data_IF_847561758260
#
_entry.id   IF_847561758260
#
_cell.length_a   1.000
_cell.length_b   1.000
_cell.length_c   1.000
_cell.angle_alpha   90.00
_cell.angle_beta   90.00
_cell.angle_gamma   90.00
#
_symmetry.space_group_name_H-M   'P 1'
#
loop_
_entity.id
_entity.type
_entity.pdbx_description
1 polymer ?
#
# COMPACT_ATOMS: atom_id res chain seq x y z
N UNK A 1 12.84 -15.55 -14.85
CA UNK A 1 11.22 -15.13 -13.76
C UNK A 1 10.85 -13.98 -13.65
N UNK A 2 9.98 -13.35 -14.34
CA UNK A 2 9.09 -12.37 -13.60
C UNK A 2 8.12 -12.63 -12.42
N UNK A 3 8.67 -11.79 -11.96
CA UNK A 3 8.04 -11.49 -10.53
C UNK A 3 6.78 -10.78 -11.02
N UNK A 4 5.68 -10.98 -11.00
CA UNK A 4 4.21 -10.70 -11.22
C UNK A 4 3.39 -10.22 -10.04
N UNK A 5 4.03 -10.56 -8.67
CA UNK A 5 3.51 -10.63 -7.72
C UNK A 5 4.54 -10.16 -6.67
N UNK A 6 4.11 -9.52 -5.53
CA UNK A 6 5.03 -8.91 -4.19
C UNK A 6 4.68 -9.36 -3.25
N UNK A 7 4.47 -9.87 -2.36
CA UNK A 7 4.48 -10.06 -0.52
C UNK A 7 5.16 -8.91 -0.24
N UNK A 8 4.23 -7.77 0.74
CA UNK A 8 5.00 -6.63 1.47
C UNK A 8 4.65 -6.89 2.75
N UNK A 9 5.33 -7.90 3.86
CA UNK A 9 4.77 -7.83 5.00
C UNK A 9 5.17 -6.51 6.01
N UNK A 10 3.96 -6.54 6.97
CA UNK A 10 4.29 -5.95 8.71
C UNK A 10 4.20 -4.32 7.87
N UNK A 11 3.33 -4.24 7.16
CA UNK A 11 3.30 -2.49 6.93
C UNK A 11 2.17 -1.51 8.32
N UNK A 12 2.52 -0.57 8.70
CA UNK A 12 2.00 0.19 9.45
C UNK A 12 0.82 1.15 8.80
N UNK A 13 -0.17 1.41 9.04
CA UNK A 13 -1.01 2.93 8.55
C UNK A 13 -0.51 4.15 8.94
N UNK A 14 -1.08 4.75 8.45
CA UNK A 14 -0.37 6.29 8.13
C UNK A 14 -1.54 7.01 8.28
N UNK A 15 -1.86 7.90 9.09
CA UNK A 15 -2.93 9.25 8.55
C UNK A 15 -1.92 10.73 8.51
N UNK A 16 -1.85 10.93 7.62
CA UNK A 16 -1.29 12.14 6.79
C UNK A 16 -2.60 13.42 7.04
N UNK A 17 -2.31 14.55 7.85
CA UNK A 17 -3.30 15.78 8.40
C UNK A 17 -3.29 16.82 6.69
N UNK A 18 -3.37 16.04 5.65
CA UNK A 18 -3.89 17.28 4.57
C UNK A 18 -5.48 17.57 4.15
N UNK A 19 -5.42 18.96 3.30
CA UNK A 19 -6.83 18.90 3.29
C UNK A 19 -7.85 17.44 2.67
N UNK A 20 -8.46 17.22 3.67
CA UNK A 20 -8.95 15.98 3.51
C UNK A 20 -9.01 14.43 3.96
N UNK A 21 -7.48 14.47 4.93
CA UNK A 21 -7.29 13.70 5.67
C UNK A 21 -6.73 12.59 4.54
N UNK A 22 -5.45 12.39 4.57
CA UNK A 22 -5.05 10.64 3.83
C UNK A 22 -4.65 9.83 4.63
N UNK A 23 -4.91 8.49 4.32
CA UNK A 23 -4.50 7.28 4.57
C UNK A 23 -3.44 6.63 3.61
N UNK A 24 -2.30 5.96 4.56
CA UNK A 24 -1.22 5.53 3.59
C UNK A 24 -0.47 4.64 4.18
N UNK A 25 -0.23 4.10 3.25
CA UNK A 25 1.30 2.62 3.64
C UNK A 25 2.56 3.45 3.17
N UNK A 26 3.70 3.49 4.08
CA UNK A 26 4.91 3.32 3.96
C UNK A 26 5.76 2.16 3.27
N UNK A 27 6.21 2.41 2.22
CA UNK A 27 7.01 1.07 1.28
C UNK A 27 7.79 1.28 2.12
N UNK A 28 8.55 -0.30 2.25
CA UNK A 28 10.11 -0.24 2.54
C UNK A 28 11.13 -0.01 1.79
N UNK A 29 12.49 0.34 1.75
CA UNK A 29 13.54 0.99 1.00
C UNK A 29 13.73 -0.27 -0.16
N UNK A 30 13.54 -1.62 0.48
CA UNK A 30 13.85 -2.81 -0.16
C UNK A 30 13.19 -3.07 -1.69
N UNK A 31 11.79 -2.29 -1.69
CA UNK A 31 10.79 -2.70 -2.57
C UNK A 31 11.07 -1.38 -3.68
N UNK A 32 11.39 -0.63 -3.42
CA UNK A 32 12.15 0.21 -4.56
C UNK A 32 12.45 -0.04 -6.00
N UNK A 33 13.04 -0.63 -6.11
CA UNK A 33 12.99 -1.70 -7.22
C UNK A 33 12.36 -2.04 -8.27
N UNK A 34 10.89 -2.55 -7.26
CA UNK A 34 9.66 -3.05 -8.15
C UNK A 34 8.88 -1.97 -8.48
N UNK A 35 8.85 -0.28 -7.41
CA UNK A 35 8.41 0.74 -7.27
C UNK A 35 8.71 1.36 -8.91
N UNK A 36 10.00 1.74 -9.26
CA UNK A 36 10.53 1.85 -9.87
C UNK A 36 10.22 1.42 -11.54
N UNK A 37 9.67 0.10 -11.43
CA UNK A 37 8.94 -0.56 -12.53
C UNK A 37 7.45 -0.25 -13.12
N UNK A 38 7.12 0.12 -12.00
CA UNK A 38 5.42 0.39 -12.35
C UNK A 38 4.82 1.31 -10.62
N UNK A 39 4.44 2.64 -10.88
CA UNK A 39 3.71 3.72 -9.97
C UNK A 39 2.48 2.70 -9.29
N UNK A 40 1.87 1.92 -10.41
CA UNK A 40 0.06 1.76 -10.50
C UNK A 40 0.38 0.14 -9.71
N UNK A 41 -0.54 -0.19 -8.88
CA UNK A 41 -0.27 -1.28 -8.38
C UNK A 41 -1.75 -1.49 -8.26
N UNK A 42 -2.10 -3.18 -8.74
CA UNK A 42 -3.22 -3.45 -8.01
C UNK A 42 -3.07 -4.12 -6.61
N UNK A 43 -3.83 -3.77 -5.37
CA UNK A 43 -3.27 -4.14 -3.96
C UNK A 43 -4.50 -5.05 -2.95
N UNK A 44 -4.32 -6.13 -2.71
CA UNK A 44 -4.65 -7.27 -1.47
C UNK A 44 -4.19 -6.21 -0.66
N UNK A 45 -4.59 -6.75 0.38
CA UNK A 45 -4.39 -6.32 2.22
C UNK A 45 -4.71 -7.73 2.63
N UNK A 46 -3.63 -8.24 3.32
CA UNK A 46 -4.29 -9.08 4.32
C UNK A 46 -4.37 -8.72 5.73
N UNK A 47 -4.97 -8.80 6.10
CA UNK A 47 -5.51 -7.99 7.85
C UNK A 47 -6.11 -9.83 8.33
N UNK A 48 -5.80 -10.58 9.38
CA UNK A 48 -6.15 -11.58 10.35
C UNK A 48 -6.58 -12.81 9.37
N UNK A 49 -5.59 -12.84 8.49
CA UNK A 49 -5.65 -14.30 7.22
C UNK A 49 -6.37 -13.81 6.25
N UNK A 50 -7.06 -12.77 6.63
CA UNK A 50 -8.51 -12.20 5.63
C UNK A 50 -7.96 -10.98 4.07
N UNK A 51 -8.18 -11.72 3.18
CA UNK A 51 -7.77 -11.02 2.10
C UNK A 51 -8.56 -9.79 1.72
N UNK A 52 -8.49 -8.26 1.57
CA UNK A 52 -9.45 -7.46 1.56
C UNK A 52 -8.92 -6.96 -0.66
N UNK A 53 -9.55 -6.46 -1.40
CA UNK A 53 -9.24 -6.27 -2.68
C UNK A 53 -9.00 -4.93 -2.60
N UNK A 54 -8.48 -3.79 -2.44
CA UNK A 54 -8.46 -2.45 -1.99
C UNK A 54 -8.24 -1.79 -3.69
N UNK A 55 -8.23 -2.38 -4.47
CA UNK A 55 -8.18 -2.08 -5.86
C UNK A 55 -7.31 -1.35 -6.60
N UNK A 56 -6.84 -0.47 -7.56
CA UNK A 56 -5.49 -0.08 -8.05
C UNK A 56 -5.28 1.00 -7.15
N UNK A 57 -4.18 1.42 -6.77
CA UNK A 57 -3.91 2.28 -5.94
C UNK A 57 -1.76 2.99 -6.77
N UNK A 58 -2.06 4.02 -6.65
CA UNK A 58 -0.52 4.56 -6.77
C UNK A 58 -0.18 4.98 -5.58
N UNK A 59 1.64 4.15 -5.81
CA UNK A 59 2.57 4.73 -5.14
C UNK A 59 3.19 5.79 -6.04
N UNK A 60 3.46 7.25 -4.63
CA UNK A 60 3.89 8.31 -4.54
C UNK A 60 5.05 8.25 -3.97
N UNK A 61 6.46 9.36 -4.52
CA UNK A 61 7.40 9.60 -3.71
C UNK A 61 7.00 11.01 -2.80
N UNK A 62 7.43 10.90 -1.71
CA UNK A 62 7.63 11.80 -0.44
C UNK A 62 9.05 12.01 -0.60
N UNK A 63 9.59 13.10 -0.55
CA UNK A 63 11.01 13.32 -0.11
C UNK A 63 11.69 12.98 -0.80
N UNK A 64 13.25 12.32 -0.49
CA UNK A 64 14.28 11.93 -0.93
C UNK A 64 14.17 10.53 -1.59
N UNK A 65 13.93 9.41 -0.86
CA UNK A 65 13.38 7.83 -0.65
C UNK A 65 12.50 7.56 -0.03
N UNK A 66 11.29 8.03 0.24
CA UNK A 66 10.06 7.45 0.97
C UNK A 66 9.17 7.25 -0.15
N UNK A 67 8.66 5.93 0.18
CA UNK A 67 7.56 5.42 -0.98
C UNK A 67 6.00 5.55 -0.13
N UNK A 68 5.28 5.73 -0.58
CA UNK A 68 3.95 6.00 0.07
C UNK A 68 2.98 5.50 -1.07
N UNK A 69 1.73 4.07 -0.30
CA UNK A 69 0.76 3.95 -1.05
C UNK A 69 -0.36 4.29 -0.42
N UNK A 70 -1.11 5.19 -1.10
CA UNK A 70 -2.62 5.44 -0.51
C UNK A 70 -3.66 4.58 -0.48
N UNK A 71 -4.22 5.44 0.44
CA UNK A 71 -5.37 4.17 1.07
C UNK A 71 -7.11 4.77 0.54
N UNK A 72 -7.57 4.11 -0.26
CA UNK A 72 -9.43 4.11 -0.32
C UNK A 72 -9.47 5.19 0.92
N UNK A 73 -10.69 5.63 0.71
CA UNK A 73 -11.81 6.66 2.35
C UNK A 73 -12.54 5.82 2.07
N UNK A 74 -13.30 5.90 0.95
CA UNK A 74 -14.72 5.54 0.60
C UNK A 74 -14.98 4.20 1.18
N UNK A 75 -15.87 4.21 2.35
CA UNK A 75 -16.67 2.98 3.07
C UNK A 75 -14.74 2.38 4.05
N UNK A 76 -14.04 2.19 3.93
CA UNK A 76 -12.76 1.80 4.44
C UNK A 76 -11.91 3.18 5.70
N UNK A 77 -12.63 4.16 5.71
CA UNK A 77 -11.57 5.06 6.39
C UNK A 77 -11.73 4.62 8.53
N UNK A 78 -13.15 3.99 8.70
CA UNK A 78 -13.32 3.62 10.08
C UNK A 78 -12.73 2.47 10.15
N UNK A 79 -11.61 1.49 9.12
CA UNK A 79 -11.21 0.08 9.46
C UNK A 79 -9.62 1.18 9.60
N UNK A 80 -9.03 1.86 8.79
CA UNK A 80 -7.84 2.37 9.00
C UNK A 80 -7.62 3.05 10.25
N UNK A 81 -8.87 3.64 10.86
CA UNK A 81 -8.56 3.98 12.59
C UNK A 81 -8.61 3.20 13.15
N UNK A 82 -9.54 2.09 13.54
CA UNK A 82 -9.14 1.28 14.10
C UNK A 82 -8.04 0.67 14.42
N UNK A 83 -7.38 -0.09 12.96
CA UNK A 83 -6.02 -0.50 12.69
C UNK A 83 -4.71 0.17 12.92
N UNK A 84 -5.21 1.69 13.33
CA UNK A 84 -4.16 2.56 13.66
C UNK A 84 -3.91 2.59 15.30
N UNK A 85 -4.99 2.46 15.42
CA UNK A 85 -5.75 2.44 17.40
C UNK A 85 -5.04 0.93 18.16
N UNK A 86 -5.27 0.17 17.47
CA UNK A 86 -4.83 -1.18 17.69
C UNK A 86 -3.33 -1.50 17.62
N UNK A 87 -2.71 -0.60 16.57
CA UNK A 87 -0.83 -0.51 16.25
C UNK A 87 -1.46 -1.63 15.83
N UNK A 88 -2.25 -2.31 14.59
CA UNK A 88 -2.23 -3.24 14.10
C UNK A 88 -1.26 -3.04 12.14
N UNK A 89 -0.38 -4.03 12.38
CA UNK A 89 0.19 -4.28 11.00
C UNK A 89 -0.49 -4.94 9.96
N UNK A 90 -0.09 -4.97 8.63
CA UNK A 90 -0.92 -5.24 7.90
C UNK A 90 -0.03 -6.12 6.72
N UNK A 91 -0.38 -6.88 5.66
CA UNK A 91 0.99 -7.36 4.76
C UNK A 91 -0.21 -6.80 3.30
N UNK A 92 0.62 -6.58 2.50
CA UNK A 92 -0.31 -6.21 0.84
C UNK A 92 0.30 -7.60 -0.09
N UNK A 93 -0.22 -7.77 -0.42
CA UNK A 93 0.03 -8.53 -2.12
C UNK A 93 -0.16 -7.21 -3.33
N UNK A 94 1.04 -6.96 -3.43
CA UNK A 94 0.77 -5.89 -4.65
C UNK A 94 0.65 -6.94 -6.18
N UNK A 95 0.12 -6.97 -7.47
CA UNK A 95 0.44 -7.58 -8.88
C UNK A 95 0.79 -6.30 -9.71
N UNK A 96 1.82 -6.45 -9.78
CA UNK A 96 2.41 -5.65 -10.94
C UNK A 96 1.83 -5.58 -12.01
N UNK A 97 1.47 -4.42 -12.68
CA UNK A 97 1.14 -4.47 -14.48
C UNK A 97 2.08 -4.76 -15.04
N UNK A 98 1.42 -6.43 -16.04
CA UNK A 98 2.37 -6.78 -16.85
C UNK A 98 2.83 -5.85 -17.83
N UNK A 99 4.25 -5.76 -17.73
CA UNK A 99 4.72 -5.01 -18.65
C UNK A 99 4.70 -5.74 -20.36
N UNK A 100 3.67 -4.64 -21.02
CA UNK A 100 3.93 -4.80 -22.03
C UNK A 100 5.04 -4.63 -22.62
N UNK A 101 6.22 -5.30 -23.15
CA UNK A 101 7.53 -5.07 -24.07
C UNK A 101 7.30 -5.30 -25.40
#
# INVERSE_FOLDING_TARGET
MEVNQLLIPGLAIHKYETKGGIYALIIPKSFTPYIERSRVWEVILIIDGKQINIGVRNVYKTGRDIYMLSLPKKNMESLWRRLMEEKKKVDIIVKLPEVLT
#
